data_IF_423281283328
#
_entry.id   IF_423281283328
#
_cell.length_a   1.000
_cell.length_b   1.000
_cell.length_c   1.000
_cell.angle_alpha   90.00
_cell.angle_beta   90.00
_cell.angle_gamma   90.00
#
_symmetry.space_group_name_H-M   'P 1'
#
loop_
_entity.id
_entity.type
_entity.pdbx_description
1 polymer ?
#
# COMPACT_ATOMS: atom_id res chain seq x y z
N UNK A 1 6.42 25.03 -14.42
CA UNK A 1 7.19 25.35 -13.49
C UNK A 1 8.35 24.25 -14.14
N UNK A 2 9.83 24.70 -13.34
CA UNK A 2 10.83 23.26 -13.94
C UNK A 2 10.73 22.75 -12.67
N UNK A 3 10.57 21.20 -13.54
CA UNK A 3 11.00 19.99 -12.39
C UNK A 3 12.09 20.46 -11.66
N UNK A 4 12.13 19.49 -10.12
CA UNK A 4 13.83 19.59 -9.57
C UNK A 4 14.64 18.61 -10.25
N UNK A 5 15.66 19.31 -10.28
CA UNK A 5 17.19 18.78 -11.01
C UNK A 5 17.24 17.75 -9.82
N UNK A 6 17.18 16.57 -10.47
CA UNK A 6 17.29 15.08 -9.25
C UNK A 6 17.12 13.97 -10.99
N UNK A 7 18.36 13.20 -10.61
CA UNK A 7 18.40 11.96 -11.04
C UNK A 7 17.06 10.74 -11.15
N UNK A 8 16.00 11.52 -11.81
CA UNK A 8 14.69 10.07 -11.40
C UNK A 8 14.81 8.85 -11.66
N UNK A 9 15.71 8.82 -12.45
CA UNK A 9 16.24 6.61 -12.59
C UNK A 9 16.68 6.17 -12.06
N UNK A 10 17.33 6.93 -10.80
CA UNK A 10 18.45 6.61 -9.80
C UNK A 10 17.63 6.79 -8.56
N UNK A 11 16.23 7.29 -8.35
CA UNK A 11 15.87 7.12 -6.94
C UNK A 11 15.48 5.67 -6.04
N UNK A 12 15.59 5.44 -5.22
CA UNK A 12 15.45 4.75 -4.16
C UNK A 12 13.80 4.54 -3.54
N UNK A 13 13.16 3.47 -3.04
CA UNK A 13 11.88 3.95 -2.54
C UNK A 13 12.41 3.79 -1.14
N UNK A 14 13.23 5.54 -0.66
CA UNK A 14 13.34 6.19 0.43
C UNK A 14 12.47 7.64 0.93
N UNK A 15 12.63 8.21 1.73
CA UNK A 15 12.45 9.23 2.19
C UNK A 15 13.69 10.54 1.62
N UNK A 16 12.73 11.04 1.15
CA UNK A 16 13.55 12.68 0.23
C UNK A 16 12.54 14.20 0.62
N UNK A 17 13.11 14.83 1.51
CA UNK A 17 12.16 16.09 2.16
C UNK A 17 12.06 16.83 1.31
N UNK A 18 10.82 17.36 0.71
CA UNK A 18 10.03 18.27 -0.13
C UNK A 18 9.55 18.81 0.86
N UNK A 19 9.25 20.61 -0.04
CA UNK A 19 8.78 21.51 0.82
C UNK A 19 7.84 21.66 1.55
N UNK A 20 6.53 21.34 1.25
CA UNK A 20 4.83 21.12 1.63
C UNK A 20 4.45 19.97 2.32
N UNK A 21 4.45 20.34 3.16
CA UNK A 21 3.21 19.04 3.91
C UNK A 21 2.04 19.45 4.44
N UNK A 22 0.74 18.44 4.39
CA UNK A 22 -0.31 18.90 5.10
C UNK A 22 -0.53 18.61 6.64
N UNK A 23 -1.00 19.41 7.85
CA UNK A 23 -1.19 19.12 9.04
C UNK A 23 -3.05 19.52 8.97
N UNK A 24 -3.42 18.81 10.44
CA UNK A 24 -4.63 19.30 10.83
C UNK A 24 -4.85 18.81 12.09
N UNK A 25 -5.45 19.12 12.88
CA UNK A 25 -5.57 18.87 14.83
C UNK A 25 -6.69 18.54 14.83
N UNK A 26 -7.27 17.38 15.40
CA UNK A 26 -8.34 17.44 15.89
C UNK A 26 -8.36 17.79 17.66
N UNK A 27 -8.84 18.60 18.08
CA UNK A 27 -8.86 19.35 19.36
C UNK A 27 -10.64 19.35 20.10
N UNK A 28 -11.07 19.06 21.21
CA UNK A 28 -11.71 19.77 21.99
C UNK A 28 -12.99 19.25 21.06
N UNK A 29 -13.38 17.61 20.67
CA UNK A 29 -13.57 17.04 19.87
C UNK A 29 -14.28 16.99 18.52
N UNK A 30 -13.31 17.91 18.02
CA UNK A 30 -13.26 18.42 16.55
C UNK A 30 -12.15 18.61 15.87
N UNK A 31 -12.22 18.90 14.22
CA UNK A 31 -10.84 19.22 13.71
C UNK A 31 -11.11 20.70 13.61
N UNK A 32 -9.90 21.11 14.33
CA UNK A 32 -10.30 22.95 14.28
C UNK A 32 -9.35 23.57 13.35
N UNK A 33 -8.14 22.72 12.51
CA UNK A 33 -7.90 23.60 11.58
C UNK A 33 -7.32 22.76 10.49
N UNK A 34 -6.65 23.11 9.35
CA UNK A 34 -6.01 22.28 8.33
C UNK A 34 -5.39 23.08 6.81
N UNK A 35 -4.49 22.69 6.37
CA UNK A 35 -3.66 23.24 5.44
C UNK A 35 -2.11 23.11 5.69
N UNK A 36 -1.33 23.52 4.18
CA UNK A 36 -0.26 23.60 4.26
C UNK A 36 0.96 23.79 5.34
N UNK A 37 1.81 23.63 5.27
CA UNK A 37 2.89 23.85 6.09
C UNK A 37 4.43 23.07 5.66
N UNK A 38 5.50 24.09 6.06
CA UNK A 38 6.73 23.89 5.65
C UNK A 38 7.28 22.95 7.19
N UNK A 39 6.78 22.87 7.77
CA UNK A 39 7.62 22.12 8.91
C UNK A 39 7.39 20.42 8.93
N UNK A 40 8.41 20.13 9.20
CA UNK A 40 8.66 18.52 8.70
C UNK A 40 9.08 17.75 9.59
N UNK A 41 8.75 18.36 11.37
CA UNK A 41 9.25 17.73 11.83
C UNK A 41 7.98 17.45 13.13
N UNK A 42 8.05 16.77 13.92
CA UNK A 42 6.79 16.61 14.95
C UNK A 42 6.81 16.89 16.67
N UNK A 43 6.59 17.96 17.26
CA UNK A 43 7.18 17.85 18.80
C UNK A 43 5.69 17.62 19.42
N UNK A 44 5.76 16.16 20.10
CA UNK A 44 4.63 15.92 21.15
C UNK A 44 5.03 15.47 22.54
N UNK A 45 4.60 15.00 23.41
CA UNK A 45 4.99 14.57 24.66
C UNK A 45 5.42 13.42 24.70
N UNK A 46 6.51 12.84 25.55
CA UNK A 46 7.01 11.70 25.68
C UNK A 46 5.84 10.68 25.74
N UNK A 47 4.76 11.45 26.42
CA UNK A 47 3.79 10.14 27.19
C UNK A 47 2.66 10.59 26.03
N UNK A 48 3.12 10.80 24.46
CA UNK A 48 1.84 10.99 23.58
C UNK A 48 1.53 9.24 23.23
N UNK A 49 0.34 9.12 23.16
CA UNK A 49 -0.68 7.66 23.44
C UNK A 49 0.07 7.32 21.98
N UNK A 50 0.58 7.56 20.79
CA UNK A 50 1.60 7.09 19.89
C UNK A 50 2.43 6.52 20.29
N UNK A 51 3.48 6.76 21.28
CA UNK A 51 4.40 6.43 21.97
C UNK A 51 3.84 5.18 22.52
N UNK A 52 3.19 5.56 23.21
CA UNK A 52 2.75 4.19 24.52
C UNK A 52 2.31 3.09 23.54
N UNK A 53 1.37 3.72 22.63
CA UNK A 53 0.15 2.24 22.72
C UNK A 53 -0.02 2.20 21.02
N UNK A 54 1.17 3.15 20.64
CA UNK A 54 0.91 2.75 18.95
C UNK A 54 -0.06 3.11 18.54
N UNK A 55 -0.81 4.19 18.64
CA UNK A 55 -2.14 4.30 18.55
C UNK A 55 -2.35 5.51 17.64
N UNK A 56 -1.75 4.90 16.06
CA UNK A 56 -1.38 5.43 14.63
C UNK A 56 -2.28 4.78 13.53
N UNK A 57 -2.74 5.29 12.41
CA UNK A 57 -2.66 4.48 10.77
C UNK A 57 -2.13 5.40 9.96
N UNK A 58 -1.95 4.72 8.81
CA UNK A 58 -1.55 5.62 7.65
C UNK A 58 -1.61 4.63 6.33
N UNK A 59 -2.01 5.63 5.41
CA UNK A 59 -2.01 5.23 4.32
C UNK A 59 -0.81 5.38 2.92
N UNK A 60 -1.20 4.62 1.57
CA UNK A 60 0.17 4.80 0.65
C UNK A 60 -0.73 4.74 -0.49
N UNK A 61 -0.18 5.97 -1.35
CA UNK A 61 -0.75 6.49 -2.57
C UNK A 61 0.13 6.98 -3.76
N UNK A 62 -0.16 7.22 -4.74
CA UNK A 62 0.99 7.93 -5.89
C UNK A 62 0.49 9.20 -6.51
N UNK A 63 1.16 10.13 -6.79
CA UNK A 63 0.84 10.88 -8.30
C UNK A 63 1.78 10.57 -9.27
N UNK A 64 1.36 10.74 -10.22
CA UNK A 64 2.07 10.49 -11.88
C UNK A 64 1.53 11.59 -13.24
N UNK A 65 3.14 12.08 -13.38
CA UNK A 65 2.29 12.75 -14.44
C UNK A 65 2.01 11.76 -15.65
N UNK A 66 0.96 11.85 -16.16
CA UNK A 66 0.47 11.07 -17.76
C UNK A 66 1.39 11.34 -18.75
N UNK A 67 1.05 10.48 -19.91
CA UNK A 67 2.28 10.88 -21.35
C UNK A 67 1.63 12.12 -21.80
N UNK A 68 0.35 12.67 -21.56
CA UNK A 68 -0.22 14.06 -22.10
C UNK A 68 0.43 15.39 -21.11
N UNK A 69 1.06 14.92 -19.84
CA UNK A 69 2.31 16.27 -19.03
C UNK A 69 1.04 16.23 -17.67
N UNK A 70 -0.09 15.79 -17.63
CA UNK A 70 -0.86 15.95 -16.51
C UNK A 70 -0.38 15.38 -14.92
N UNK A 71 -1.12 15.90 -14.05
CA UNK A 71 -0.24 15.59 -12.87
C UNK A 71 -1.84 14.83 -12.66
N UNK A 72 -1.71 13.54 -12.01
CA UNK A 72 -3.11 12.58 -11.38
C UNK A 72 -2.57 11.88 -10.37
N UNK A 73 -3.50 11.58 -9.39
CA UNK A 73 -3.82 10.66 -8.41
C UNK A 73 -4.20 9.38 -8.66
N UNK A 74 -4.02 7.99 -8.32
CA UNK A 74 -4.71 6.99 -8.33
C UNK A 74 -5.82 6.63 -7.09
N UNK A 75 -7.02 7.04 -7.55
CA UNK A 75 -7.67 6.53 -6.28
C UNK A 75 -8.23 7.04 -4.95
N UNK A 76 -7.75 8.30 -4.86
CA UNK A 76 -7.59 8.52 -3.19
C UNK A 76 -9.01 8.69 -2.79
N UNK A 77 -10.07 8.26 -3.39
CA UNK A 77 -10.99 7.98 -2.40
C UNK A 77 -11.05 6.97 -1.73
N UNK A 78 -10.42 5.72 -2.29
CA UNK A 78 -10.21 5.01 -1.44
C UNK A 78 -9.31 4.59 -0.82
N UNK A 79 -8.52 5.45 -0.81
CA UNK A 79 -7.42 5.48 0.54
C UNK A 79 -8.17 6.47 1.91
N UNK A 80 -8.73 7.28 1.70
CA UNK A 80 -9.21 8.03 2.62
C UNK A 80 -10.76 7.25 2.98
N UNK A 81 -11.09 6.28 2.38
CA UNK A 81 -12.76 5.38 2.89
C UNK A 81 -11.90 4.72 4.47
N UNK A 82 -10.53 3.55 3.49
CA UNK A 82 -9.72 3.05 4.04
C UNK A 82 -9.00 2.94 5.46
N UNK A 83 -8.23 4.95 5.09
CA UNK A 83 -7.93 5.22 6.38
C UNK A 83 -9.12 5.67 7.73
N UNK A 84 -10.69 5.68 7.18
CA UNK A 84 -11.36 6.10 8.13
C UNK A 84 -11.92 4.93 8.74
N UNK A 85 -11.89 3.40 8.09
CA UNK A 85 -11.95 2.27 8.90
C UNK A 85 -11.16 1.83 9.74
N UNK A 86 -9.72 1.88 9.02
CA UNK A 86 -8.72 2.28 10.41
C UNK A 86 -8.54 3.19 11.53
N UNK A 87 -9.33 4.13 11.62
CA UNK A 87 -9.41 4.99 12.47
C UNK A 87 -10.66 4.79 13.82
N UNK A 88 -11.64 3.91 13.03
CA UNK A 88 -12.96 3.28 13.73
C UNK A 88 -12.49 2.33 14.41
N UNK A 89 -11.67 1.80 13.81
CA UNK A 89 -11.19 0.29 14.93
C UNK A 89 -10.25 0.48 15.71
N UNK A 90 -9.59 1.98 15.27
CA UNK A 90 -8.63 2.37 17.04
C UNK A 90 -8.91 3.13 17.58
N UNK A 91 -10.63 3.51 17.52
CA UNK A 91 -11.16 4.79 18.18
C UNK A 91 -10.68 5.69 17.95
N UNK A 92 -10.06 6.61 16.40
CA UNK A 92 -9.38 7.81 16.42
C UNK A 92 -10.50 8.20 15.46
N UNK A 93 -10.64 9.60 16.11
CA UNK A 93 -11.61 10.87 14.76
C UNK A 93 -11.46 10.42 13.60
N UNK A 94 -12.30 10.37 12.69
CA UNK A 94 -12.35 9.97 11.04
C UNK A 94 -11.93 11.46 10.86
N UNK A 95 -10.74 11.60 9.67
CA UNK A 95 -10.58 12.63 9.25
C UNK A 95 -11.80 12.90 7.29
N UNK A 96 -12.35 13.78 7.80
CA UNK A 96 -13.50 13.53 6.78
C UNK A 96 -12.96 13.35 5.23
N UNK A 97 -13.70 12.29 4.67
CA UNK A 97 -13.36 11.50 3.05
C UNK A 97 -12.82 12.50 2.50
N UNK A 98 -13.63 13.19 1.96
CA UNK A 98 -13.71 14.99 1.24
C UNK A 98 -12.55 15.67 1.19
N UNK A 99 -12.40 16.00 2.63
CA UNK A 99 -11.46 16.66 2.92
C UNK A 99 -9.62 15.90 3.21
N UNK A 100 -9.73 14.11 3.13
CA UNK A 100 -8.70 13.64 2.70
C UNK A 100 -8.81 13.92 1.40
N UNK A 101 -9.19 13.99 -0.22
CA UNK A 101 -8.85 14.25 -1.31
C UNK A 101 -8.69 15.28 -1.46
N UNK A 102 -9.45 16.82 -0.94
CA UNK A 102 -8.84 17.71 -0.95
C UNK A 102 -7.15 17.53 -0.93
N UNK A 103 -7.08 17.11 0.65
CA UNK A 103 -5.83 17.23 1.22
C UNK A 103 -4.76 16.89 0.23
N UNK A 104 -4.91 15.70 -0.33
CA UNK A 104 -3.88 14.83 -1.55
C UNK A 104 -3.80 15.83 -2.47
N UNK A 105 -4.60 16.08 -3.04
CA UNK A 105 -4.61 17.26 -4.40
C UNK A 105 -3.82 18.57 -4.20
N UNK A 106 -4.38 19.06 -2.82
CA UNK A 106 -3.34 20.46 -2.56
C UNK A 106 -2.32 20.28 -2.04
N UNK A 107 -1.90 19.02 -1.20
CA UNK A 107 -0.06 18.94 -1.26
C UNK A 107 0.50 18.50 -2.46
N UNK A 108 0.16 17.76 -3.51
CA UNK A 108 0.81 17.17 -4.49
C UNK A 108 0.68 18.52 -5.39
N UNK A 109 -0.14 19.30 -5.27
CA UNK A 109 -0.11 20.50 -6.12
C UNK A 109 0.93 21.35 -5.78
N UNK A 110 1.19 21.73 -4.44
CA UNK A 110 1.56 22.22 -3.82
C UNK A 110 3.93 22.11 -4.42
N UNK A 111 3.79 20.67 -4.08
CA UNK A 111 5.07 20.12 -4.38
C UNK A 111 5.04 19.70 -6.15
N UNK A 112 4.14 20.08 -7.10
CA UNK A 112 4.29 20.15 -8.28
C UNK A 112 5.25 19.81 -9.10
N UNK A 113 6.55 20.23 -8.83
CA UNK A 113 7.84 20.06 -9.24
C UNK A 113 9.15 18.98 -8.75
N UNK A 114 7.94 18.33 -7.55
CA UNK A 114 8.52 17.14 -7.40
C UNK A 114 7.90 16.10 -7.74
N UNK A 115 6.71 16.22 -8.70
CA UNK A 115 6.35 15.10 -9.56
C UNK A 115 7.25 14.26 -10.65
N UNK A 116 7.77 13.21 -10.26
CA UNK A 116 8.31 12.48 -11.64
C UNK A 116 7.54 13.43 -12.67
N UNK A 117 8.97 13.58 -13.96
CA UNK A 117 8.72 13.49 -15.28
C UNK A 117 7.79 12.44 -15.90
N UNK A 118 7.25 12.01 -17.14
CA UNK A 118 6.82 10.65 -17.97
C UNK A 118 7.46 10.40 -17.92
N UNK A 119 7.74 9.08 -18.01
CA UNK A 119 8.63 8.22 -18.66
C UNK A 119 9.81 7.95 -18.00
N UNK A 120 10.33 8.53 -16.48
CA UNK A 120 10.95 8.57 -15.47
C UNK A 120 11.21 6.91 -15.01
N UNK A 121 10.04 6.75 -14.73
CA UNK A 121 9.48 5.32 -14.44
C UNK A 121 9.50 5.56 -12.52
N UNK A 122 9.48 6.83 -12.24
CA UNK A 122 9.63 7.20 -10.59
C UNK A 122 8.17 7.89 -10.83
N UNK A 123 7.68 7.56 -9.72
CA UNK A 123 6.61 8.66 -9.13
C UNK A 123 6.59 9.22 -7.71
N UNK A 124 5.56 10.49 -7.52
CA UNK A 124 5.81 10.94 -6.64
C UNK A 124 4.74 10.01 -5.21
N UNK A 125 5.26 9.29 -4.29
CA UNK A 125 4.80 8.44 -3.28
C UNK A 125 4.12 9.78 -2.23
N UNK A 126 3.04 9.58 -1.43
CA UNK A 126 1.86 10.28 -0.66
C UNK A 126 1.90 9.01 0.71
N UNK A 127 2.07 10.11 1.72
CA UNK A 127 1.96 9.54 2.93
C UNK A 127 1.24 10.26 3.57
N UNK A 128 -0.38 9.75 3.66
CA UNK A 128 -1.36 10.06 4.89
C UNK A 128 -0.79 9.54 5.93
N UNK A 129 -0.60 10.10 7.42
CA UNK A 129 -0.84 9.33 8.60
C UNK A 129 -1.63 10.26 9.44
N UNK A 130 -2.09 9.42 10.69
CA UNK A 130 -2.72 9.71 11.81
C UNK A 130 -2.21 9.24 13.46
N UNK A 131 -2.32 9.86 14.50
CA UNK A 131 -1.54 9.80 15.39
C UNK A 131 -2.57 10.72 16.21
N UNK A 132 -2.41 9.97 17.97
CA UNK A 132 -2.58 10.37 19.09
C UNK A 132 -1.38 10.94 19.56
N UNK A 133 -1.67 12.57 20.02
CA UNK A 133 -0.58 13.53 19.67
C UNK A 133 -0.72 13.85 21.43
N UNK A 134 -1.39 13.85 22.19
CA UNK A 134 -1.76 14.52 23.91
C UNK A 134 -1.14 13.31 24.37
N UNK A 135 -1.04 13.99 26.07
CA UNK A 135 -0.23 12.74 26.98
C UNK A 135 -1.03 11.46 27.38
N UNK A 136 -1.09 10.55 27.12
CA UNK A 136 -1.99 9.08 27.59
C UNK A 136 -1.10 8.14 28.16
N UNK A 137 -1.22 8.17 30.01
CA UNK A 137 -0.89 7.22 30.94
C UNK A 137 -1.86 5.77 30.69
N UNK A 138 -2.58 6.04 30.77
CA UNK A 138 -3.78 4.77 30.92
C UNK A 138 -4.06 4.31 29.70
N UNK A 139 -4.15 3.13 29.57
CA UNK A 139 -4.47 2.32 28.05
C UNK A 139 -5.96 2.98 28.00
N UNK A 140 -6.14 4.37 26.92
CA UNK A 140 -7.59 4.50 26.64
C UNK A 140 -6.77 4.97 25.16
N UNK A 141 -7.86 5.23 24.17
CA UNK A 141 -8.13 6.82 23.13
C UNK A 141 -6.93 7.88 23.85
N UNK A 142 -6.32 8.50 22.89
CA UNK A 142 -6.23 10.05 23.34
C UNK A 142 -7.02 11.14 23.37
N UNK A 143 -7.81 12.13 23.85
CA UNK A 143 -8.21 13.10 23.19
C UNK A 143 -7.90 14.53 22.14
N UNK A 144 -6.67 14.16 22.02
CA UNK A 144 -6.28 14.86 20.85
C UNK A 144 -5.54 14.27 19.70
N UNK A 145 -5.35 14.89 18.15
CA UNK A 145 -4.99 13.61 17.15
C UNK A 145 -4.55 14.93 16.09
N UNK A 146 -3.58 14.40 15.32
CA UNK A 146 -2.77 15.24 14.24
C UNK A 146 -3.38 14.11 13.13
N UNK A 147 -3.71 14.93 12.19
CA UNK A 147 -3.29 14.49 10.27
C UNK A 147 -2.76 15.16 9.95
N UNK A 148 -1.61 14.39 9.30
CA UNK A 148 -0.24 14.53 8.36
C UNK A 148 -0.15 14.19 6.89
N UNK A 149 0.30 14.84 6.34
CA UNK A 149 0.49 14.04 4.66
C UNK A 149 1.84 14.69 4.63
N UNK A 150 2.68 13.87 3.85
CA UNK A 150 3.91 14.19 2.89
C UNK A 150 3.78 13.33 1.66
N UNK A 151 5.07 13.86 0.83
CA UNK A 151 5.18 13.23 -0.35
C UNK A 151 6.79 13.50 -0.30
N UNK A 152 7.11 12.21 -1.18
CA UNK A 152 8.55 11.96 -1.62
C UNK A 152 8.42 11.23 -2.90
N UNK A 153 9.25 11.69 -3.79
CA UNK A 153 9.53 11.33 -5.26
C UNK A 153 10.27 9.69 -4.62
N UNK A 154 9.96 8.91 -5.43
CA UNK A 154 10.15 7.52 -5.37
C UNK A 154 10.72 6.84 -6.87
N UNK A 155 11.92 6.23 -7.00
CA UNK A 155 12.51 5.67 -8.31
C UNK A 155 11.13 4.04 -8.56
N UNK A 156 11.15 3.53 -9.70
CA UNK A 156 10.83 2.37 -10.10
C UNK A 156 11.61 1.62 -8.79
N UNK A 157 10.19 0.40 -8.70
CA UNK A 157 10.78 -0.26 -6.93
C UNK A 157 11.61 -1.13 -7.84
N UNK A 158 11.74 -1.89 -9.03
CA UNK A 158 12.55 -2.23 -9.33
C UNK A 158 13.92 -2.19 -10.26
N UNK A 159 14.95 -1.53 -9.56
CA UNK A 159 15.64 -1.23 -10.08
C UNK A 159 16.64 -2.28 -11.40
N UNK A 160 16.86 -2.10 -12.45
CA UNK A 160 17.96 -3.28 -13.13
C UNK A 160 17.10 -4.55 -13.34
N UNK A 161 15.29 -4.23 -13.78
CA UNK A 161 14.66 -4.95 -14.28
C UNK A 161 13.38 -5.52 -12.90
N UNK A 162 12.38 -6.20 -13.41
CA UNK A 162 11.89 -6.75 -12.54
C UNK A 162 12.33 -9.08 -12.36
N UNK A 163 12.82 -9.20 -11.05
CA UNK A 163 13.11 -10.15 -10.66
C UNK A 163 12.10 -10.59 -10.20
N UNK A 164 11.60 -12.24 -10.56
CA UNK A 164 10.70 -12.78 -9.77
C UNK A 164 11.12 -12.90 -8.18
N UNK A 165 10.48 -12.99 -7.28
CA UNK A 165 10.41 -13.17 -5.90
C UNK A 165 10.97 -14.34 -5.14
N UNK A 166 11.91 -14.98 -4.34
CA UNK A 166 11.28 -16.42 -3.48
C UNK A 166 10.92 -15.67 -2.34
N UNK A 167 9.41 -16.60 -1.91
CA UNK A 167 8.96 -16.46 -0.77
C UNK A 167 9.26 -17.37 -0.14
N UNK A 168 8.96 -17.29 1.37
CA UNK A 168 8.70 -18.52 2.32
C UNK A 168 7.26 -18.55 3.25
N UNK A 169 6.98 -19.77 3.57
CA UNK A 169 5.88 -19.73 4.51
C UNK A 169 6.26 -19.28 5.67
N UNK A 170 5.56 -18.74 6.20
CA UNK A 170 5.79 -17.71 7.81
C UNK A 170 5.25 -19.05 8.62
N UNK A 171 6.23 -19.09 9.82
CA UNK A 171 5.52 -19.99 11.09
C UNK A 171 4.88 -18.86 11.91
N UNK A 172 5.54 -17.87 11.78
CA UNK A 172 4.60 -16.83 12.62
C UNK A 172 3.35 -16.11 12.38
N UNK A 173 2.44 -15.62 12.88
CA UNK A 173 1.38 -15.13 12.72
C UNK A 173 1.53 -13.46 12.41
N UNK A 174 0.80 -12.77 11.03
CA UNK A 174 0.67 -11.49 11.01
C UNK A 174 -0.10 -10.55 12.23
N UNK A 175 -0.98 -11.08 12.22
CA UNK A 175 -2.23 -10.84 12.97
C UNK A 175 -3.11 -11.84 13.92
N UNK A 176 -4.05 -11.09 14.67
CA UNK A 176 -5.05 -12.72 15.27
C UNK A 176 -6.17 -12.48 14.78
N UNK A 177 -6.98 -13.58 14.29
CA UNK A 177 -8.08 -13.84 14.13
C UNK A 177 -9.08 -13.06 13.94
N UNK A 178 -9.29 -12.41 14.86
CA UNK A 178 -10.08 -11.50 15.07
C UNK A 178 -9.55 -9.92 15.64
N UNK A 179 -8.39 -9.86 14.91
CA UNK A 179 -7.43 -8.77 15.19
C UNK A 179 -7.81 -7.38 14.19
N UNK A 180 -6.81 -7.12 14.50
CA UNK A 180 -6.54 -5.60 13.36
C UNK A 180 -5.91 -5.68 11.88
N UNK A 181 -5.67 -6.75 11.49
CA UNK A 181 -5.10 -7.26 10.16
C UNK A 181 -5.85 -7.01 8.90
N UNK A 182 -7.03 -6.44 8.83
CA UNK A 182 -7.35 -5.81 7.93
C UNK A 182 -7.50 -4.41 7.72
N UNK A 183 -6.73 -3.32 8.93
CA UNK A 183 -6.85 -2.06 9.31
C UNK A 183 -5.00 -1.79 8.24
N UNK A 184 -5.08 -0.75 7.76
CA UNK A 184 -3.54 0.00 8.14
C UNK A 184 -2.77 0.63 9.36
N UNK A 185 -2.83 -0.02 9.58
CA UNK A 185 -2.14 -0.01 11.34
C UNK A 185 -0.43 -0.15 11.77
N UNK A 186 0.33 1.51 12.03
CA UNK A 186 1.80 0.59 12.31
C UNK A 186 2.30 -0.64 13.26
N UNK A 187 1.24 -0.77 14.28
CA UNK A 187 1.20 -2.37 14.73
C UNK A 187 1.44 -3.39 14.22
N UNK A 188 0.57 -3.59 13.08
CA UNK A 188 0.42 -4.77 12.20
C UNK A 188 1.57 -5.18 11.31
N UNK A 189 2.81 -3.52 11.23
CA UNK A 189 4.00 -3.60 10.31
C UNK A 189 4.97 -4.15 11.54
N UNK A 190 4.81 -3.17 12.47
CA UNK A 190 6.19 -3.68 13.85
C UNK A 190 5.78 -5.16 14.03
N UNK A 191 4.39 -5.73 14.37
CA UNK A 191 4.53 -7.19 14.12
C UNK A 191 5.48 -8.00 13.65
N UNK A 192 5.61 -7.48 11.97
CA UNK A 192 6.14 -8.01 11.57
C UNK A 192 7.86 -8.27 10.77
N UNK A 193 8.58 -7.30 11.66
CA UNK A 193 9.54 -6.54 11.41
C UNK A 193 10.80 -7.78 11.67
N UNK A 194 10.64 -8.69 12.75
CA UNK A 194 11.32 -9.77 13.31
C UNK A 194 11.57 -10.64 12.05
N UNK A 195 10.04 -10.90 11.21
CA UNK A 195 9.61 -11.74 10.47
C UNK A 195 10.31 -11.97 9.07
N UNK A 196 9.96 -10.57 8.29
CA UNK A 196 10.98 -10.01 7.43
C UNK A 196 12.53 -10.07 7.45
N UNK A 197 13.07 -9.36 8.74
CA UNK A 197 14.71 -9.35 8.86
C UNK A 197 14.84 -10.99 8.67
N UNK A 198 14.36 -11.96 9.41
CA UNK A 198 14.61 -13.05 9.32
C UNK A 198 14.81 -13.98 8.11
N UNK A 199 13.35 -13.62 7.59
CA UNK A 199 13.24 -14.11 5.90
C UNK A 199 14.50 -13.47 4.97
N UNK A 200 15.04 -12.24 5.16
CA UNK A 200 15.90 -11.70 4.49
C UNK A 200 17.72 -12.52 4.81
N UNK A 201 17.58 -12.38 6.45
CA UNK A 201 19.05 -13.31 6.45
C UNK A 201 19.28 -14.81 6.08
N UNK A 202 17.96 -15.68 5.45
CA UNK A 202 17.85 -17.02 4.98
C UNK A 202 17.43 -16.51 3.87
N UNK A 203 17.48 -15.32 2.80
CA UNK A 203 17.74 -15.26 1.44
C UNK A 203 16.64 -15.31 0.85
N UNK A 204 15.41 -15.12 1.84
CA UNK A 204 14.06 -14.99 1.32
C UNK A 204 13.75 -13.75 0.78
N UNK A 205 12.72 -12.93 -0.22
CA UNK A 205 12.38 -11.89 -0.34
C UNK A 205 11.33 -11.21 0.42
N UNK A 206 10.53 -12.29 0.69
CA UNK A 206 9.39 -11.75 1.84
C UNK A 206 8.48 -12.97 2.23
N UNK A 207 7.76 -12.99 3.89
CA UNK A 207 7.29 -13.90 3.80
C UNK A 207 5.52 -13.33 3.76
N UNK A 208 5.25 -14.97 3.35
CA UNK A 208 3.47 -15.29 3.03
C UNK A 208 2.87 -15.93 4.44
N UNK A 209 2.17 -15.28 4.91
CA UNK A 209 1.48 -15.80 6.07
C UNK A 209 0.26 -16.21 5.96
N UNK A 210 -0.40 -17.55 6.81
CA UNK A 210 -1.50 -18.36 6.63
C UNK A 210 -2.12 -17.34 7.50
N UNK A 211 -3.89 -17.91 7.19
CA UNK A 211 -4.83 -17.96 8.33
C UNK A 211 -4.72 -18.12 10.17
N UNK A 212 -4.17 -17.27 11.04
CA UNK A 212 -3.75 -17.94 12.49
C UNK A 212 -4.78 -18.69 12.76
N UNK A 213 -6.04 -18.74 12.60
CA UNK A 213 -6.64 -19.82 13.67
C UNK A 213 -6.71 -21.52 12.44
N UNK A 214 -6.23 -21.67 11.89
CA UNK A 214 -6.45 -23.22 11.35
C UNK A 214 -4.99 -23.42 10.80
N UNK A 215 -3.90 -22.33 10.02
CA UNK A 215 -2.96 -22.38 9.41
C UNK A 215 -2.72 -23.25 8.16
N UNK A 216 -3.79 -23.12 7.89
CA UNK A 216 -4.33 -24.05 6.58
C UNK A 216 -4.54 -23.32 4.55
N UNK A 217 -4.94 -21.34 5.39
CA UNK A 217 -5.50 -20.62 4.24
C UNK A 217 -4.29 -20.08 4.00
N UNK A 218 -4.04 -19.51 2.86
CA UNK A 218 -3.12 -18.16 2.60
C UNK A 218 -3.79 -17.26 2.81
N UNK A 219 -3.11 -16.16 3.31
CA UNK A 219 -3.84 -14.93 3.55
C UNK A 219 -2.86 -13.53 2.71
N UNK A 220 -2.15 -13.07 3.36
CA UNK A 220 -1.09 -12.17 2.47
C UNK A 220 0.32 -12.24 2.85
N UNK A 221 0.89 -11.04 2.10
CA UNK A 221 2.58 -10.77 3.08
C UNK A 221 2.72 -9.88 3.78
N UNK A 222 3.75 -9.35 4.69
CA UNK A 222 3.89 -8.34 5.37
C UNK A 222 3.59 -7.02 4.81
N UNK A 223 3.67 -6.56 3.36
CA UNK A 223 3.57 -5.43 3.08
C UNK A 223 2.36 -5.56 1.74
N UNK A 224 2.41 -6.57 1.25
CA UNK A 224 1.40 -6.91 0.13
C UNK A 224 0.44 -8.22 -0.39
N UNK A 225 -0.96 -7.92 -0.94
CA UNK A 225 -1.32 -8.78 -1.16
C UNK A 225 -1.16 -9.82 -2.52
N UNK A 226 -1.53 -11.27 -2.36
CA UNK A 226 -1.08 -12.03 -3.15
C UNK A 226 -2.06 -12.48 -4.15
N UNK A 227 -1.75 -12.66 -5.40
CA UNK A 227 -2.77 -13.02 -6.69
C UNK A 227 -2.46 -14.38 -7.64
N UNK A 228 -3.10 -15.05 -7.87
CA UNK A 228 -3.04 -16.06 -8.65
C UNK A 228 -3.18 -16.10 -10.27
N UNK A 229 -2.73 -17.08 -10.69
CA UNK A 229 -3.88 -17.57 -11.99
C UNK A 229 -3.64 -18.87 -12.50
N UNK A 230 -4.84 -19.27 -12.53
CA UNK A 230 -4.80 -20.88 -12.63
C UNK A 230 -4.73 -20.86 -13.72
N UNK A 231 -4.53 -22.21 -14.28
CA UNK A 231 -4.10 -22.98 -15.67
C UNK A 231 -4.86 -22.95 -16.83
N UNK A 232 -6.33 -22.32 -16.04
CA UNK A 232 -7.73 -22.14 -17.17
C UNK A 232 -7.43 -20.68 -17.04
N UNK A 233 -6.52 -19.72 -16.75
CA UNK A 233 -6.27 -18.35 -17.25
C UNK A 233 -7.47 -18.00 -16.02
N UNK A 234 -8.07 -18.07 -15.23
CA UNK A 234 -8.45 -17.47 -13.84
C UNK A 234 -7.37 -16.58 -13.07
N UNK A 235 -7.74 -15.35 -12.84
CA UNK A 235 -7.71 -15.04 -11.83
C UNK A 235 -7.76 -14.99 -10.57
N UNK A 236 -7.07 -15.43 -9.56
CA UNK A 236 -7.57 -16.17 -7.58
C UNK A 236 -6.86 -15.17 -6.55
N UNK A 237 -7.50 -14.56 -6.20
CA UNK A 237 -6.63 -14.15 -4.79
C UNK A 237 -7.49 -14.10 -3.39
N UNK A 238 -6.86 -14.80 -1.99
CA UNK A 238 -7.65 -14.60 -1.12
C UNK A 238 -8.27 -14.00 -0.34
N UNK A 239 -9.29 -14.82 0.14
CA UNK A 239 -10.73 -13.54 0.74
C UNK A 239 -10.31 -13.99 2.26
N UNK A 240 -10.10 -13.06 3.19
CA UNK A 240 -10.34 -13.10 4.88
C UNK A 240 -10.59 -12.28 5.03
N UNK A 241 -11.06 -12.07 6.56
CA UNK A 241 -11.47 -11.16 7.40
C UNK A 241 -10.07 -10.56 8.15
N UNK A 242 -8.96 -10.75 7.90
CA UNK A 242 -7.73 -10.33 8.66
C UNK A 242 -7.04 -9.74 7.33
N UNK A 243 -7.46 -10.22 6.16
CA UNK A 243 -6.14 -9.73 4.85
C UNK A 243 -6.15 -7.96 4.75
N UNK A 244 -5.38 -6.97 4.52
CA UNK A 244 -5.71 -5.95 4.31
C UNK A 244 -6.60 -5.25 2.98
N UNK A 245 -7.48 -4.66 2.89
CA UNK A 245 -8.08 -4.36 1.53
C UNK A 245 -7.42 -3.41 0.36
N UNK A 246 -6.68 -4.22 0.08
CA UNK A 246 -5.71 -3.53 -0.55
C UNK A 246 -6.46 -2.74 -2.21
N UNK A 247 -6.45 -1.61 -2.21
CA UNK A 247 -6.82 -0.49 -3.80
C UNK A 247 -6.07 -0.97 -5.11
N UNK A 248 -5.19 -1.32 -4.79
CA UNK A 248 -4.21 -2.48 -5.85
C UNK A 248 -4.61 -3.49 -6.30
N UNK A 249 -5.13 -4.54 -5.22
CA UNK A 249 -5.94 -5.68 -6.04
C UNK A 249 -7.10 -5.51 -5.85
N UNK A 250 -8.03 -4.64 -5.65
CA UNK A 250 -9.45 -4.07 -6.49
C UNK A 250 -9.31 -3.76 -7.39
N UNK A 251 -8.49 -2.93 -8.34
CA UNK A 251 -8.47 -2.00 -9.13
C UNK A 251 -7.69 -3.81 -10.28
N UNK A 252 -6.59 -4.22 -9.79
CA UNK A 252 -6.32 -5.82 -10.42
C UNK A 252 -7.78 -6.63 -10.82
N UNK A 253 -8.61 -6.90 -10.02
CA UNK A 253 -9.57 -7.70 -9.89
C UNK A 253 -10.68 -6.80 -11.43
N UNK A 254 -10.55 -5.87 -11.05
CA UNK A 254 -11.80 -5.17 -12.15
C UNK A 254 -11.08 -4.72 -13.60
N UNK A 255 -9.75 -4.61 -13.39
CA UNK A 255 -8.77 -4.72 -14.68
C UNK A 255 -8.70 -6.30 -15.38
N UNK A 256 -9.12 -7.14 -14.25
CA UNK A 256 -8.97 -8.51 -15.18
C UNK A 256 -10.19 -8.59 -15.67
N UNK A 257 -11.32 -8.31 -15.12
CA UNK A 257 -13.04 -8.43 -15.64
C UNK A 257 -13.36 -7.90 -16.97
N UNK A 258 -12.65 -6.59 -16.90
CA UNK A 258 -13.35 -5.32 -17.46
C UNK A 258 -12.57 -5.02 -19.03
N UNK A 259 -10.97 -5.09 -18.76
CA UNK A 259 -10.34 -4.72 -19.92
C UNK A 259 -9.70 -6.19 -20.35
N UNK A 260 -9.20 -7.37 -19.61
CA UNK A 260 -9.06 -8.52 -20.31
C UNK A 260 -9.74 -9.63 -20.12
N UNK A 261 -10.96 -9.50 -19.73
CA UNK A 261 -12.50 -10.63 -19.65
C UNK A 261 -11.69 -12.00 -19.09
N UNK A 262 -11.20 -11.92 -18.24
CA UNK A 262 -11.17 -13.00 -17.11
C UNK A 262 -12.25 -13.33 -16.31
N UNK A 263 -12.34 -14.30 -15.61
CA UNK A 263 -12.90 -14.77 -14.41
C UNK A 263 -12.37 -14.51 -13.18
N UNK A 264 -12.89 -14.21 -11.89
CA UNK A 264 -12.27 -13.50 -11.27
C UNK A 264 -13.18 -14.24 -9.97
N UNK A 265 -11.61 -14.84 -8.95
CA UNK A 265 -12.83 -15.67 -8.02
C UNK A 265 -12.16 -14.88 -6.68
N UNK A 266 -12.74 -14.25 -5.76
CA UNK A 266 -12.23 -14.01 -4.04
C UNK A 266 -12.52 -15.44 -3.47
N UNK A 267 -11.49 -15.98 -3.09
CA UNK A 267 -11.77 -16.91 -2.20
C UNK A 267 -11.11 -17.53 -0.99
N UNK A 268 -11.35 -18.58 -0.06
CA UNK A 268 -9.79 -19.18 0.59
C UNK A 268 -8.99 -19.86 -0.30
N UNK A 269 -7.89 -19.91 0.10
CA UNK A 269 -6.79 -20.60 -0.60
C UNK A 269 -5.84 -21.62 -0.03
N UNK A 270 -6.33 -22.62 -0.11
CA UNK A 270 -5.63 -23.91 0.62
C UNK A 270 -3.92 -23.72 0.29
N UNK A 271 -2.85 -23.64 1.34
CA UNK A 271 -1.42 -24.36 1.17
C UNK A 271 -1.22 -25.53 -0.06
N UNK A 272 -2.67 -26.57 0.18
CA UNK A 272 -2.06 -27.71 -0.34
C UNK A 272 -2.45 -27.38 -2.02
N UNK A 273 -3.42 -26.40 -2.85
CA UNK A 273 -3.55 -26.04 -3.63
C UNK A 273 -2.72 -24.89 -4.83
N UNK A 274 -1.55 -24.60 -4.18
CA UNK A 274 -0.90 -23.28 -4.18
C UNK A 274 0.38 -23.54 -5.25
N UNK A 275 0.68 -25.24 -5.36
CA UNK A 275 1.57 -25.74 -6.74
C UNK A 275 0.70 -25.98 -7.76
N UNK A 276 -0.76 -25.64 -8.06
CA UNK A 276 -1.40 -26.14 -9.05
C UNK A 276 -1.59 -24.70 -9.56
N UNK A 277 -1.46 -23.72 -9.24
CA UNK A 277 -1.45 -22.07 -10.32
C UNK A 277 -0.50 -22.26 -11.02
N UNK A 278 -0.35 -21.43 -11.93
CA UNK A 278 0.58 -21.57 -13.42
C UNK A 278 1.46 -19.64 -12.52
N UNK A 279 0.73 -18.96 -12.26
CA UNK A 279 1.44 -17.32 -11.92
C UNK A 279 1.20 -17.08 -10.79
N UNK A 280 2.14 -16.65 -10.31
CA UNK A 280 2.02 -15.85 -8.47
C UNK A 280 2.71 -14.48 -8.55
N UNK A 281 1.94 -13.64 -8.37
CA UNK A 281 2.23 -12.37 -7.70
C UNK A 281 1.79 -11.83 -6.63
N UNK A 282 3.13 -10.85 -6.03
CA UNK A 282 2.11 -10.15 -4.31
C UNK A 282 1.91 -8.40 -5.42
N UNK A 283 0.92 -7.92 -5.14
CA UNK A 283 -0.01 -6.40 -5.21
C UNK A 283 0.43 -5.34 -4.15
N UNK A 284 0.41 -4.67 -4.63
CA UNK A 284 0.27 -3.50 -3.44
C UNK A 284 0.87 -1.89 -4.20
N UNK A 285 0.94 -0.87 -3.72
CA UNK A 285 1.21 0.45 -4.00
C UNK A 285 1.90 0.61 -4.81
N UNK A 286 3.28 -0.03 -3.96
CA UNK A 286 4.51 0.18 -3.80
C UNK A 286 4.80 -0.13 -5.69
N UNK A 287 4.79 -1.23 -5.70
CA UNK A 287 5.28 -2.29 -7.04
C UNK A 287 4.87 -2.47 -7.97
N UNK A 288 2.74 -2.17 -7.76
CA UNK A 288 1.84 -2.84 -8.43
C UNK A 288 1.46 -4.37 -8.47
N UNK A 289 2.37 -4.94 -9.35
CA UNK A 289 2.78 -6.00 -8.93
C UNK A 289 4.41 -6.59 -8.89
N UNK A 290 4.67 -7.77 -7.79
CA UNK A 290 5.73 -8.06 -8.12
C UNK A 290 5.28 -9.28 -8.07
N UNK A 291 6.08 -10.22 -9.48
CA UNK A 291 6.10 -11.81 -10.03
C UNK A 291 6.52 -12.42 -8.33
N UNK A 292 6.24 -13.61 -8.23
CA UNK A 292 6.95 -14.24 -7.54
C UNK A 292 7.33 -15.74 -8.98
N UNK A 293 8.09 -15.73 -7.99
CA UNK A 293 9.27 -17.28 -8.97
C UNK A 293 9.37 -18.80 -8.47
N UNK A 294 9.25 -17.99 -6.75
CA UNK A 294 9.40 -19.65 -5.53
C UNK A 294 8.56 -19.11 -4.86
N UNK A 295 7.69 -20.12 -4.24
CA UNK A 295 7.50 -20.41 -2.75
C UNK A 295 7.59 -21.78 -2.09
N UNK A 296 8.63 -21.28 -1.17
CA UNK A 296 9.15 -22.82 0.03
C UNK A 296 7.87 -22.61 1.20
N UNK A 297 7.75 -23.85 0.95
CA UNK A 297 6.68 -24.25 2.05
C UNK A 297 7.74 -25.48 2.84
N UNK A 298 8.45 -25.10 3.92
CA UNK A 298 9.01 -25.84 4.78
C UNK A 298 10.13 -27.01 4.28
N UNK A 299 10.60 -26.36 3.51
CA UNK A 299 11.63 -27.25 2.49
C UNK A 299 10.93 -27.57 1.19
N UNK A 300 9.81 -27.51 1.01
CA UNK A 300 8.80 -27.78 -0.56
C UNK A 300 9.40 -26.63 -1.16
N UNK A 301 9.67 -26.77 -2.39
CA UNK A 301 9.65 -25.78 -3.05
C UNK A 301 8.60 -25.79 -4.03
N UNK A 302 7.83 -24.90 -4.25
CA UNK A 302 6.80 -24.69 -5.36
C UNK A 302 7.06 -23.49 -6.54
N UNK A 303 7.38 -23.52 -8.07
CA UNK A 303 7.85 -23.02 -8.58
C UNK A 303 7.03 -22.39 -9.50
N UNK A 304 6.87 -20.88 -10.00
CA UNK A 304 5.93 -20.26 -10.98
C UNK A 304 6.63 -19.90 -12.44
N UNK A 305 6.08 -19.54 -13.47
CA UNK A 305 6.85 -19.18 -14.49
C UNK A 305 7.42 -17.47 -13.81
N UNK A 306 7.32 -17.18 -12.85
CA UNK A 306 7.93 -15.69 -12.42
C UNK A 306 6.80 -14.60 -13.36
N UNK A 307 7.35 -13.79 -14.26
CA UNK A 307 6.87 -12.45 -14.77
C UNK A 307 5.95 -13.08 -15.76
N UNK A 308 4.97 -14.04 -15.53
CA UNK A 308 4.13 -15.18 -16.66
C UNK A 308 3.09 -13.74 -17.78
N UNK A 309 2.71 -14.40 -18.43
CA UNK A 309 2.09 -13.14 -19.02
C UNK A 309 0.42 -12.63 -18.92
N UNK A 310 0.23 -13.54 -17.89
CA UNK A 310 -1.11 -12.76 -17.25
C UNK A 310 -0.88 -11.98 -16.07
N UNK A 311 0.33 -11.85 -15.41
CA UNK A 311 0.48 -10.98 -14.52
C UNK A 311 1.52 -9.78 -15.18
N UNK A 312 2.03 -9.90 -16.20
CA UNK A 312 2.33 -9.30 -16.89
C UNK A 312 1.35 -7.82 -18.03
N UNK A 313 -0.08 -8.80 -18.39
CA UNK A 313 -0.81 -7.96 -18.74
C UNK A 313 -1.89 -7.23 -17.86
N UNK A 314 -2.17 -7.79 -16.56
CA UNK A 314 -2.19 -6.96 -15.52
C UNK A 314 -1.84 -6.38 -14.92
N UNK A 315 0.02 -5.87 -15.05
CA UNK A 315 0.41 -5.22 -14.42
C UNK A 315 0.28 -3.69 -15.72
N UNK A 316 0.69 -4.18 -17.05
CA UNK A 316 1.23 -3.11 -18.42
C UNK A 316 -0.81 -2.86 -18.22
N UNK A 317 -1.63 -2.97 -17.99
CA UNK A 317 -2.97 -2.36 -18.04
C UNK A 317 -3.33 -1.59 -17.09
N UNK A 318 -3.03 -2.40 -15.55
CA UNK A 318 -3.53 -0.91 -15.05
C UNK A 318 -2.18 0.18 -14.25
N UNK A 319 -1.14 -0.20 -15.02
CA UNK A 319 -0.03 1.14 -15.18
C UNK A 319 -0.15 2.09 -16.59
N UNK A 320 -0.87 1.51 -17.69
CA UNK A 320 -1.29 2.05 -18.86
C UNK A 320 -2.07 2.82 -17.70
N UNK A 321 -2.98 2.86 -17.23
CA UNK A 321 -4.71 3.20 -17.11
C UNK A 321 -3.70 4.60 -16.07
N UNK A 322 -2.93 4.02 -14.87
CA UNK A 322 -2.28 5.23 -14.15
C UNK A 322 -1.65 6.32 -14.81
N UNK A 323 -0.82 5.81 -15.96
CA UNK A 323 0.30 6.96 -16.55
C UNK A 323 -0.51 7.48 -17.73
N UNK A 324 -1.97 7.45 -18.02
CA UNK A 324 -2.81 7.88 -18.77
C UNK A 324 -2.45 7.23 -20.60
N UNK A 325 -1.83 5.87 -20.44
CA UNK A 325 -1.61 5.46 -21.61
C UNK A 325 -2.77 4.10 -22.41
N UNK A 326 -3.42 4.19 -21.10
CA UNK A 326 -5.23 3.01 -21.24
C UNK A 326 -5.86 3.68 -21.14
N UNK A 327 -7.30 3.77 -21.70
CA UNK A 327 -8.30 5.02 -21.20
C UNK A 327 -9.26 4.41 -19.91
N UNK A 328 -9.32 5.37 -18.82
CA UNK A 328 -9.92 5.17 -17.41
C UNK A 328 -11.18 4.95 -17.34
N UNK A 329 -11.90 3.78 -17.58
CA UNK A 329 -13.03 3.51 -18.07
C UNK A 329 -13.89 3.93 -16.49
N UNK A 330 -13.24 3.92 -15.54
CA UNK A 330 -14.25 4.25 -14.27
C UNK A 330 -14.13 5.56 -13.57
N UNK A 331 -12.72 6.50 -13.92
CA UNK A 331 -12.55 7.79 -13.15
C UNK A 331 -11.56 7.38 -12.08
N UNK A 332 -10.84 6.17 -12.14
CA UNK A 332 -9.68 6.44 -11.32
C UNK A 332 -8.73 7.26 -10.82
N UNK A 333 -8.67 7.91 -11.84
CA UNK A 333 -7.78 8.52 -12.14
C UNK A 333 -8.26 10.43 -11.57
N UNK A 334 -8.09 10.77 -10.63
CA UNK A 334 -8.06 12.19 -10.55
C UNK A 334 -7.46 13.13 -10.89
N UNK A 335 -7.38 14.67 -11.04
CA UNK A 335 -6.60 15.12 -11.44
C UNK A 335 -6.55 16.09 -10.60
N UNK A 336 -4.96 16.66 -10.46
CA UNK A 336 -4.30 17.59 -9.60
C UNK A 336 -4.58 19.25 -10.06
#
# INVERSE_FOLDING_TARGET
MAKKNIDWGNLSFGYMPTEWRYVANFKGGEWVDGGLTDQATVTISECAGVLQYAQTCFEGLKAYTTEDGKIVCFRPDLNAARMADSCRQLKMPVFPEEKFVEAVIETVRANKDWVPPYGSGATLYIRPYMFGSNPVIGVKPADEYQFRMFVTPVGPYFKGGIKPLTLRISDLDRAAPRGTGHIKAGLNYAMSLYNIVDAHEQGYDENIYVDAATRTHIEETGGANIIFVTKDGKLVTPKSSTILPSITRRSLLQVAKDYLGMEVEEREISLDEIDQFAECGLCGTAAVISPVGKIVDHGKEITYAGFGPTIQKLYDTLTGIQWGKIEDKFGWTVKV
#
